data_IF_987145680224
#
_entry.id   IF_987145680224
#
_cell.length_a   1.000
_cell.length_b   1.000
_cell.length_c   1.000
_cell.angle_alpha   90.00
_cell.angle_beta   90.00
_cell.angle_gamma   90.00
#
_symmetry.space_group_name_H-M   'P 1'
#
loop_
_entity.id
_entity.type
_entity.pdbx_description
1 polymer ?
#
# COMPACT_ATOMS: atom_id res chain seq x y z
N UNK A 1 -23.38 6.81 1.74
CA UNK A 1 -22.33 5.69 2.25
C UNK A 1 -21.14 6.56 2.43
N UNK A 2 -20.48 6.43 3.88
CA UNK A 2 -19.60 6.90 3.63
C UNK A 2 -18.47 5.90 3.59
N UNK A 3 -16.94 6.61 2.92
CA UNK A 3 -16.27 5.12 2.64
C UNK A 3 -15.00 5.51 3.38
N UNK A 4 -14.11 5.34 4.12
CA UNK A 4 -12.70 5.42 4.70
C UNK A 4 -12.13 4.24 4.42
N UNK A 5 -10.99 5.15 4.12
CA UNK A 5 -9.86 4.18 3.81
C UNK A 5 -8.51 4.80 4.33
N UNK A 6 -8.02 3.99 5.34
CA UNK A 6 -7.19 4.46 6.52
C UNK A 6 -5.70 3.39 6.32
N UNK A 7 -4.61 3.72 6.57
CA UNK A 7 -3.67 2.69 6.90
C UNK A 7 -3.38 3.02 8.15
N UNK A 8 -3.05 1.31 8.77
CA UNK A 8 -2.71 1.15 10.27
C UNK A 8 -1.23 1.27 10.59
N UNK A 9 -1.00 2.13 11.15
CA UNK A 9 0.68 1.87 12.06
C UNK A 9 0.21 0.75 13.39
N UNK A 10 0.67 -0.47 13.00
CA UNK A 10 1.11 -0.82 14.01
C UNK A 10 2.10 -0.53 15.10
N UNK A 11 1.71 0.50 15.75
CA UNK A 11 2.12 0.94 17.17
C UNK A 11 2.26 0.37 18.28
N UNK A 12 3.48 -0.42 18.62
CA UNK A 12 3.74 -0.97 20.12
C UNK A 12 2.60 -0.89 21.16
N UNK A 13 1.59 -2.09 21.41
CA UNK A 13 0.77 -1.96 22.50
C UNK A 13 1.13 -1.33 23.83
N UNK A 14 1.36 -0.23 24.19
CA UNK A 14 1.98 0.31 25.47
C UNK A 14 1.23 1.48 25.67
N UNK A 15 1.15 2.51 24.91
CA UNK A 15 0.57 3.95 25.17
C UNK A 15 -0.48 3.76 24.92
N UNK A 16 -1.42 3.87 25.33
CA UNK A 16 -3.03 4.99 25.21
C UNK A 16 -3.02 6.64 25.79
N UNK A 17 -2.25 7.38 24.87
CA UNK A 17 -2.23 8.46 24.90
C UNK A 17 -3.07 9.15 25.13
N UNK A 18 -3.75 9.66 25.51
CA UNK A 18 -5.50 10.62 25.61
C UNK A 18 -5.56 11.56 24.07
N UNK A 19 -6.40 11.21 23.69
CA UNK A 19 -6.51 11.61 22.55
C UNK A 19 -6.66 13.06 22.47
N UNK A 20 -7.05 13.34 23.62
CA UNK A 20 -6.90 15.55 23.69
C UNK A 20 -5.56 16.05 23.66
N UNK A 21 -4.49 14.99 24.12
CA UNK A 21 -3.44 16.02 24.04
C UNK A 21 -2.11 15.63 23.38
N UNK A 22 -1.99 14.46 22.39
CA UNK A 22 -1.38 14.52 21.24
C UNK A 22 -1.04 15.43 20.53
N UNK A 23 -0.10 16.64 20.89
CA UNK A 23 -0.02 17.36 19.95
C UNK A 23 1.00 16.62 18.82
N UNK A 24 0.60 16.09 17.44
CA UNK A 24 1.49 15.71 16.20
C UNK A 24 2.18 16.74 15.59
N UNK A 25 3.48 16.58 15.29
CA UNK A 25 4.43 17.56 15.07
C UNK A 25 4.13 17.84 13.39
N UNK A 26 4.47 18.82 13.14
CA UNK A 26 3.46 19.02 11.39
C UNK A 26 2.27 18.86 11.41
N UNK A 27 1.66 18.82 12.36
CA UNK A 27 0.25 18.25 12.04
C UNK A 27 -0.44 19.17 11.17
N UNK A 28 -1.14 18.87 9.69
CA UNK A 28 -1.95 19.58 9.25
C UNK A 28 -3.10 19.30 9.10
N UNK A 29 -3.99 20.23 9.74
CA UNK A 29 -5.85 19.84 9.11
C UNK A 29 -6.12 19.06 8.04
N UNK A 30 -7.17 18.47 8.41
CA UNK A 30 -7.87 17.52 6.85
C UNK A 30 -8.15 18.15 6.75
N UNK A 31 -7.56 18.01 5.08
CA UNK A 31 -8.16 18.61 3.65
C UNK A 31 -9.25 18.10 3.73
N UNK A 32 -10.86 18.86 3.40
CA UNK A 32 -11.75 18.47 2.66
C UNK A 32 -12.46 19.36 1.30
N UNK A 33 -13.26 18.66 1.32
CA UNK A 33 -14.14 19.44 -0.33
C UNK A 33 -15.49 18.64 -0.22
N UNK A 34 -16.14 19.66 -0.46
CA UNK A 34 -17.81 19.22 -0.80
C UNK A 34 -18.34 19.54 -2.38
N UNK A 35 -16.65 19.32 -3.31
CA UNK A 35 -17.22 19.01 -4.27
C UNK A 35 -17.26 17.79 -4.70
N UNK A 36 -19.02 17.60 -5.60
CA UNK A 36 -19.25 16.38 -5.91
C UNK A 36 -18.67 15.89 -7.35
N UNK A 37 -18.48 14.35 -7.36
CA UNK A 37 -18.53 14.12 -8.79
C UNK A 37 -19.41 12.51 -8.98
N UNK A 38 -20.20 12.16 -10.00
CA UNK A 38 -20.96 11.30 -9.98
C UNK A 38 -21.73 11.01 -8.07
N UNK A 39 -21.41 9.90 -8.04
CA UNK A 39 -22.04 9.28 -6.64
C UNK A 39 -21.16 10.00 -5.96
N UNK A 40 -19.88 10.90 -5.32
CA UNK A 40 -19.39 11.13 -4.65
C UNK A 40 -20.07 12.74 -4.24
N UNK A 41 -20.20 12.77 -2.78
CA UNK A 41 -20.74 13.96 -2.14
C UNK A 41 -19.81 15.05 -1.80
N UNK A 42 -18.84 14.26 -1.10
CA UNK A 42 -17.36 15.04 -0.41
C UNK A 42 -16.62 13.93 -0.28
N UNK A 43 -15.34 14.55 -0.07
CA UNK A 43 -14.16 13.55 0.54
C UNK A 43 -13.38 14.50 1.06
N UNK A 44 -12.65 14.07 2.16
CA UNK A 44 -11.58 14.12 3.11
C UNK A 44 -10.21 13.71 2.88
N UNK A 45 -9.14 13.85 3.78
CA UNK A 45 -8.05 13.34 3.18
C UNK A 45 -7.36 14.24 4.60
N UNK A 46 -6.44 13.20 5.36
CA UNK A 46 -5.22 13.69 6.62
C UNK A 46 -4.35 12.64 5.96
N UNK A 47 -3.28 12.98 6.44
CA UNK A 47 -1.80 12.37 6.78
C UNK A 47 -0.81 12.67 7.33
N UNK A 48 0.11 12.38 8.08
CA UNK A 48 0.69 12.97 9.22
C UNK A 48 1.86 11.74 9.45
N UNK A 49 3.56 12.24 9.87
CA UNK A 49 4.19 11.23 9.71
C UNK A 49 4.33 10.25 11.50
N UNK A 50 3.71 10.55 11.93
CA UNK A 50 3.34 10.44 13.58
C UNK A 50 4.22 11.17 14.40
N UNK A 51 4.67 10.76 15.07
CA UNK A 51 5.76 10.92 16.94
C UNK A 51 7.19 10.85 16.27
N UNK A 52 6.90 9.42 16.10
CA UNK A 52 8.30 8.74 15.92
C UNK A 52 8.99 8.74 14.70
N UNK A 53 8.80 8.67 13.45
CA UNK A 53 8.99 9.25 12.49
C UNK A 53 10.03 10.81 11.97
N UNK A 54 10.54 10.57 11.34
CA UNK A 54 11.59 11.98 10.92
C UNK A 54 10.97 12.60 9.65
N UNK A 55 9.43 11.51 8.85
CA UNK A 55 9.34 12.09 7.20
C UNK A 55 8.14 11.14 7.37
N UNK A 56 6.94 11.23 6.33
CA UNK A 56 5.88 10.67 5.77
C UNK A 56 6.14 10.40 4.98
N UNK A 57 5.98 8.76 4.64
CA UNK A 57 6.47 7.53 3.64
C UNK A 57 4.78 7.86 2.69
N UNK A 58 3.63 7.93 3.51
CA UNK A 58 2.49 7.85 2.81
C UNK A 58 2.10 8.91 1.88
N UNK A 59 0.80 8.49 0.94
CA UNK A 59 0.81 8.87 -0.11
C UNK A 59 -0.81 8.92 -0.34
N UNK A 60 -1.64 10.09 -1.08
CA UNK A 60 -3.11 9.61 -1.39
C UNK A 60 -3.10 10.26 -2.62
N UNK A 61 -3.92 9.29 -3.31
CA UNK A 61 -4.64 10.08 -4.19
C UNK A 61 -6.05 10.13 -4.53
N UNK A 62 -6.56 11.63 -4.77
CA UNK A 62 -8.28 11.60 -4.89
C UNK A 62 -7.96 12.16 -6.57
N UNK A 63 -8.55 11.13 -7.45
CA UNK A 63 -9.31 11.51 -8.89
C UNK A 63 -10.67 11.57 -8.86
N UNK A 64 -11.79 12.71 -8.72
CA UNK A 64 -13.02 12.78 -8.85
C UNK A 64 -13.50 12.09 -10.27
N UNK A 65 -12.67 12.66 -10.78
CA UNK A 65 -12.82 12.12 -12.56
C UNK A 65 -11.61 11.72 -13.69
N UNK A 66 -11.65 10.61 -13.60
CA UNK A 66 -10.35 10.18 -14.62
C UNK A 66 -10.94 10.54 -16.05
N UNK A 67 -10.01 11.57 -16.80
CA UNK A 67 -9.83 12.17 -18.02
C UNK A 67 -9.98 11.06 -18.81
N UNK A 68 -10.44 10.37 -19.64
CA UNK A 68 -10.08 9.45 -21.48
C UNK A 68 -8.56 9.25 -21.99
N UNK A 69 -8.28 8.31 -21.62
CA UNK A 69 -6.91 8.46 -22.72
C UNK A 69 -7.37 8.71 -24.23
N UNK A 70 -6.41 9.19 -24.81
CA UNK A 70 -6.94 9.77 -26.21
C UNK A 70 -7.13 8.43 -27.43
N UNK A 71 -6.77 7.19 -26.81
CA UNK A 71 -6.75 6.08 -27.79
C UNK A 71 -7.55 5.29 -27.72
N UNK A 72 -8.72 5.53 -26.34
CA UNK A 72 -10.08 4.78 -25.94
C UNK A 72 -10.83 5.38 -26.60
N UNK A 73 -12.01 4.93 -27.14
CA UNK A 73 -13.18 5.33 -27.99
C UNK A 73 -13.77 5.90 -26.78
N UNK A 74 -14.69 7.50 -27.24
CA UNK A 74 -15.49 7.98 -26.42
C UNK A 74 -16.96 7.76 -25.90
N UNK A 75 -17.13 6.69 -26.96
CA UNK A 75 -18.54 6.48 -26.82
C UNK A 75 -19.03 5.55 -25.57
N UNK A 76 -18.26 4.87 -25.00
CA UNK A 76 -18.02 3.80 -23.79
C UNK A 76 -17.35 4.37 -22.45
N UNK A 77 -16.96 5.68 -22.40
CA UNK A 77 -16.20 6.24 -21.72
C UNK A 77 -16.82 6.70 -20.12
N UNK A 78 -17.27 5.92 -19.04
CA UNK A 78 -17.14 5.82 -17.54
C UNK A 78 -17.55 7.21 -16.73
N UNK A 79 -18.12 7.90 -16.30
CA UNK A 79 -18.17 8.40 -14.64
C UNK A 79 -17.12 7.57 -14.03
N UNK A 80 -15.84 8.05 -13.72
CA UNK A 80 -15.00 6.95 -12.81
C UNK A 80 -14.06 7.80 -11.98
N UNK A 81 -14.15 7.60 -10.64
CA UNK A 81 -13.19 8.41 -9.70
C UNK A 81 -12.43 7.34 -9.29
N UNK A 82 -11.44 7.55 -8.57
CA UNK A 82 -10.11 6.84 -7.97
C UNK A 82 -9.56 7.73 -6.62
N UNK A 83 -9.59 7.07 -5.28
CA UNK A 83 -9.10 6.99 -4.22
C UNK A 83 -8.10 6.05 -3.68
N UNK A 84 -7.12 6.48 -3.21
CA UNK A 84 -5.80 5.57 -3.09
C UNK A 84 -5.27 6.13 -1.69
N UNK A 85 -5.02 5.20 -0.78
CA UNK A 85 -3.74 5.40 0.08
C UNK A 85 -2.32 4.22 0.03
N UNK A 86 -1.44 5.37 -0.20
CA UNK A 86 -0.48 4.42 -0.63
C UNK A 86 0.51 4.34 0.96
N UNK A 87 1.11 3.04 1.71
CA UNK A 87 1.02 3.44 2.43
C UNK A 87 2.89 2.73 2.32
N UNK A 88 3.64 3.67 2.39
CA UNK A 88 5.07 3.85 1.88
C UNK A 88 5.82 3.29 3.34
N UNK A 89 7.10 2.30 2.88
CA UNK A 89 8.27 1.90 3.80
C UNK A 89 9.40 1.66 3.31
N UNK A 90 10.52 1.87 3.66
CA UNK A 90 11.98 1.45 3.54
C UNK A 90 12.38 3.24 2.03
N UNK A 91 11.46 4.07 2.33
CA UNK A 91 11.85 5.57 1.46
C UNK A 91 10.24 5.55 1.00
N UNK A 92 10.27 6.74 -0.01
CA UNK A 92 8.76 7.17 -0.16
C UNK A 92 9.26 6.80 -1.80
N UNK A 93 9.94 6.63 -2.52
CA UNK A 93 9.62 6.31 -4.16
C UNK A 93 8.52 5.67 -4.46
N UNK A 94 8.32 4.79 -3.98
CA UNK A 94 7.26 3.63 -4.33
C UNK A 94 6.02 4.36 -3.98
N UNK A 95 5.86 4.83 -3.42
CA UNK A 95 4.96 5.21 -2.56
C UNK A 95 4.22 6.68 -3.91
N UNK A 96 5.40 7.36 -3.93
CA UNK A 96 5.54 8.40 -4.61
C UNK A 96 5.24 7.90 -6.62
N UNK A 97 5.78 7.08 -7.10
CA UNK A 97 5.50 6.29 -8.05
C UNK A 97 3.99 6.09 -8.27
N UNK A 98 3.15 5.73 -7.13
CA UNK A 98 2.37 4.58 -7.12
C UNK A 98 1.27 6.15 -7.32
N UNK A 99 1.17 7.13 -6.89
CA UNK A 99 0.49 8.14 -6.55
C UNK A 99 0.49 9.24 -7.52
N UNK A 100 1.08 8.88 -8.46
CA UNK A 100 1.36 9.65 -9.84
C UNK A 100 1.03 9.00 -11.12
N UNK A 101 1.33 7.37 -11.19
CA UNK A 101 1.03 6.78 -12.21
C UNK A 101 -0.05 5.50 -11.85
N UNK A 102 -0.37 4.90 -10.53
CA UNK A 102 -1.00 3.62 -10.47
C UNK A 102 -2.69 3.68 -11.11
N UNK A 103 -3.48 4.83 -11.22
CA UNK A 103 -4.65 5.31 -11.75
C UNK A 103 -4.40 4.75 -13.45
N UNK A 104 -3.22 5.42 -14.10
CA UNK A 104 -3.00 5.55 -15.54
C UNK A 104 -2.53 3.87 -16.00
N UNK A 105 -2.07 3.52 -15.30
CA UNK A 105 -1.61 1.97 -15.38
C UNK A 105 -3.04 1.35 -15.86
N UNK A 106 -3.97 1.22 -15.12
CA UNK A 106 -5.29 0.68 -14.87
C UNK A 106 -6.02 1.01 -16.24
N UNK A 107 -6.27 2.37 -16.03
CA UNK A 107 -6.92 3.07 -17.25
C UNK A 107 -6.73 2.97 -18.60
N UNK A 108 -5.38 2.72 -18.86
CA UNK A 108 -4.85 2.45 -20.13
C UNK A 108 -5.16 0.72 -20.35
N UNK A 109 -5.40 -0.38 -19.46
CA UNK A 109 -5.40 -1.50 -20.32
C UNK A 109 -6.63 -1.94 -21.12
N UNK A 110 -6.52 -2.39 -22.03
CA UNK A 110 -7.40 -3.02 -22.95
C UNK A 110 -8.69 -3.22 -22.36
N UNK A 111 -8.60 -3.76 -21.39
CA UNK A 111 -9.71 -4.50 -20.17
C UNK A 111 -10.57 -3.02 -19.76
N UNK A 112 -10.20 -2.44 -19.48
CA UNK A 112 -11.01 -1.25 -19.43
C UNK A 112 -11.57 -0.47 -20.41
N UNK A 113 -12.73 0.13 -20.45
CA UNK A 113 -13.53 -0.24 -18.94
C UNK A 113 -14.63 -1.03 -19.00
N UNK A 114 -14.32 -2.54 -19.38
CA UNK A 114 -15.35 -3.44 -20.08
C UNK A 114 -15.11 -4.21 -18.77
N UNK A 115 -13.76 -4.89 -18.51
CA UNK A 115 -14.06 -5.48 -17.56
C UNK A 115 -12.04 -4.77 -16.49
N UNK A 116 -13.11 -4.21 -15.33
CA UNK A 116 -12.33 -3.64 -14.26
C UNK A 116 -11.30 -4.01 -13.95
N UNK A 117 -11.87 -5.60 -13.03
CA UNK A 117 -11.22 -6.34 -12.12
C UNK A 117 -9.62 -7.00 -13.20
N UNK A 118 -10.32 -6.92 -14.30
CA UNK A 118 -9.15 -7.85 -14.97
C UNK A 118 -7.81 -6.19 -15.24
N UNK A 119 -8.31 -5.02 -15.93
CA UNK A 119 -7.70 -4.00 -15.87
C UNK A 119 -7.62 -3.88 -14.51
N UNK A 120 -7.72 -4.07 -13.31
CA UNK A 120 -6.89 -3.68 -11.98
C UNK A 120 -5.92 -4.59 -11.66
N UNK A 121 -5.73 -5.42 -12.30
CA UNK A 121 -4.65 -6.87 -12.04
C UNK A 121 -3.49 -6.75 -13.05
N UNK A 122 -4.29 -5.85 -14.22
CA UNK A 122 -3.03 -6.21 -15.32
C UNK A 122 -1.89 -4.57 -15.08
N UNK A 123 -2.89 -3.54 -14.62
CA UNK A 123 -2.29 -2.12 -14.46
C UNK A 123 -1.57 -2.52 -13.13
N UNK A 124 -1.97 -3.61 -12.42
CA UNK A 124 -0.82 -3.66 -11.10
C UNK A 124 0.34 -4.13 -11.10
N UNK A 125 0.55 -4.90 -12.38
CA UNK A 125 1.29 -5.75 -12.62
C UNK A 125 2.53 -5.29 -13.90
N UNK A 126 2.07 -4.34 -14.37
CA UNK A 126 2.69 -3.03 -15.16
C UNK A 126 3.33 -2.04 -13.92
N UNK A 127 2.61 -1.68 -13.68
CA UNK A 127 3.10 -0.30 -12.57
C UNK A 127 4.13 -1.20 -11.69
N UNK A 128 3.95 -2.45 -10.92
CA UNK A 128 4.83 -2.96 -10.52
C UNK A 128 6.42 -3.39 -11.28
N UNK A 129 6.12 -4.24 -12.90
CA UNK A 129 7.24 -4.41 -13.56
C UNK A 129 7.59 -2.94 -13.59
N UNK A 130 7.29 -2.49 -14.21
CA UNK A 130 7.75 -0.94 -14.22
C UNK A 130 8.55 0.35 -13.18
N UNK A 131 7.98 -0.14 -12.06
CA UNK A 131 8.53 0.48 -10.96
C UNK A 131 9.89 -0.18 -10.65
N UNK A 132 9.92 -1.56 -10.75
CA UNK A 132 11.00 -2.33 -10.40
C UNK A 132 12.34 -2.32 -11.54
N UNK A 133 12.14 -2.54 -12.45
CA UNK A 133 13.16 -1.68 -13.89
C UNK A 133 13.54 -0.45 -13.85
N UNK A 134 12.79 0.56 -13.22
CA UNK A 134 13.45 2.10 -12.92
C UNK A 134 14.60 2.23 -12.09
N UNK A 135 14.02 0.85 -10.87
CA UNK A 135 15.04 0.92 -9.87
C UNK A 135 16.36 0.01 -9.72
N UNK A 136 16.14 -0.88 -11.02
CA UNK A 136 17.19 -1.80 -11.54
C UNK A 136 18.06 -1.43 -12.35
N UNK A 137 17.55 0.15 -13.24
CA UNK A 137 18.38 0.39 -13.90
C UNK A 137 19.03 1.47 -13.70
N UNK A 138 18.75 2.52 -12.16
CA UNK A 138 19.49 3.04 -11.69
C UNK A 138 20.25 2.66 -10.61
N UNK A 139 20.31 1.54 -10.63
CA UNK A 139 21.14 0.86 -9.70
C UNK A 139 22.41 0.23 -10.62
N UNK A 140 22.04 -0.20 -11.23
CA UNK A 140 23.25 -0.74 -12.52
C UNK A 140 24.11 0.38 -13.16
N UNK A 141 23.46 1.97 -13.02
CA UNK A 141 23.91 2.98 -13.50
C UNK A 141 24.71 3.54 -11.77
N UNK A 142 24.17 3.22 -10.95
CA UNK A 142 25.17 4.08 -9.86
C UNK A 142 26.52 3.05 -10.14
N UNK A 143 25.94 1.63 -9.84
CA UNK A 143 27.00 0.76 -9.91
C UNK A 143 28.52 0.96 -10.92
N UNK A 144 28.30 1.37 -12.17
CA UNK A 144 28.89 1.91 -13.87
C UNK A 144 29.76 2.60 -13.12
N UNK A 145 29.15 4.06 -12.28
CA UNK A 145 29.74 4.84 -12.39
C UNK A 145 30.73 5.07 -11.33
N UNK A 146 30.53 4.36 -9.99
CA UNK A 146 31.49 4.07 -8.94
C UNK A 146 32.95 3.14 -9.02
N UNK A 147 32.74 2.45 -10.29
CA UNK A 147 34.07 1.81 -10.46
C UNK A 147 33.95 0.42 -9.26
N UNK A 148 34.92 -0.85 -9.48
CA UNK A 148 34.65 -1.94 -8.28
C UNK A 148 34.81 -1.51 -6.62
N UNK A 149 35.02 -0.30 -6.37
CA UNK A 149 35.77 -0.16 -5.29
C UNK A 149 34.53 0.08 -4.11
N UNK A 150 33.23 0.32 -4.37
CA UNK A 150 32.79 0.46 -3.19
C UNK A 150 31.17 0.01 -3.32
N UNK A 151 30.72 -1.71 -2.92
CA UNK A 151 29.36 -2.21 -2.90
C UNK A 151 28.82 -1.76 -1.96
N UNK A 152 28.46 0.08 -1.44
CA UNK A 152 27.60 0.71 -0.99
C UNK A 152 26.73 1.40 -2.17
N UNK A 153 26.77 0.73 -3.64
CA UNK A 153 26.01 1.75 -4.37
C UNK A 153 24.47 1.11 -3.46
N UNK A 154 23.76 2.98 -3.70
CA UNK A 154 22.65 3.05 -3.28
C UNK A 154 21.81 2.75 -4.12
N UNK A 155 20.69 1.35 -3.55
CA UNK A 155 20.00 0.26 -4.08
C UNK A 155 18.73 1.23 -3.31
N UNK A 156 17.40 1.79 -4.09
CA UNK A 156 15.91 1.87 -3.59
C UNK A 156 15.07 0.90 -3.14
N UNK A 157 15.61 0.61 -2.22
CA UNK A 157 14.57 -0.46 -1.43
C UNK A 157 13.34 -0.39 -1.09
N UNK A 158 12.89 1.25 -1.35
CA UNK A 158 11.26 1.23 -1.14
C UNK A 158 9.86 0.46 -1.63
N UNK A 159 9.37 0.19 -0.78
CA UNK A 159 8.16 -0.72 -1.12
C UNK A 159 6.64 0.28 -0.57
N UNK A 160 5.50 -0.29 -1.09
CA UNK A 160 4.65 0.39 -0.55
C UNK A 160 3.75 -0.42 -0.34
N UNK A 161 2.35 -0.38 0.69
CA UNK A 161 0.96 -1.17 0.56
C UNK A 161 0.13 -0.22 -0.43
N UNK A 162 -0.58 -1.22 -1.14
CA UNK A 162 -1.60 0.16 -1.60
C UNK A 162 -3.40 -0.29 -1.42
N UNK A 163 -4.14 0.24 -0.92
CA UNK A 163 -5.54 0.59 -1.64
C UNK A 163 -6.13 1.23 -2.16
N UNK A 164 -6.64 0.79 -2.99
CA UNK A 164 -7.72 1.49 -4.04
C UNK A 164 -8.93 1.44 -4.36
N UNK A 165 -9.70 2.86 -4.48
CA UNK A 165 -11.01 2.22 -4.53
C UNK A 165 -11.19 2.88 -5.93
N UNK A 166 -11.35 2.28 -6.73
CA UNK A 166 -12.03 2.84 -8.18
C UNK A 166 -13.56 2.54 -8.19
N UNK A 167 -14.35 3.57 -8.36
CA UNK A 167 -16.06 4.18 -8.81
C UNK A 167 -15.77 4.38 -9.83
N UNK A 168 -17.03 3.16 -10.46
CA UNK A 168 -17.02 3.34 -12.14
C UNK A 168 -18.61 3.42 -12.30
N UNK A 169 -18.94 4.24 -12.80
CA UNK A 169 -20.92 4.93 -12.68
C UNK A 169 -21.34 4.60 -10.71
N UNK A 170 -21.83 3.21 -11.01
CA UNK A 170 -22.21 3.17 -9.91
C UNK A 170 -21.37 2.33 -9.25
N UNK A 171 -20.90 1.47 -9.37
CA UNK A 171 -20.08 0.22 -9.54
C UNK A 171 -19.04 0.92 -8.38
N UNK A 172 -18.61 0.05 -7.11
CA UNK A 172 -17.48 0.40 -6.34
C UNK A 172 -16.30 -1.19 -6.39
N UNK A 173 -15.00 -0.59 -6.84
CA UNK A 173 -13.99 -1.88 -6.80
C UNK A 173 -13.43 -1.78 -5.87
N UNK A 174 -12.84 -2.41 -4.97
CA UNK A 174 -11.76 -2.05 -4.07
C UNK A 174 -10.85 -3.05 -4.38
N UNK A 175 -9.49 -3.15 -4.66
CA UNK A 175 -8.07 -3.19 -4.68
C UNK A 175 -7.05 -2.98 -3.75
N UNK A 176 -6.52 -4.05 -3.22
CA UNK A 176 -5.91 -4.06 -2.20
C UNK A 176 -4.43 -5.00 -2.17
N UNK A 177 -3.51 -4.43 -2.06
CA UNK A 177 -2.07 -5.31 -1.92
C UNK A 177 -1.45 -4.30 -0.40
N UNK A 178 -0.83 -5.19 0.15
CA UNK A 178 -0.80 -5.17 1.68
C UNK A 178 -1.83 -4.84 3.03
N UNK A 179 -1.39 -4.26 3.95
CA UNK A 179 -2.63 -3.94 5.07
C UNK A 179 -3.17 -3.15 5.52
N UNK A 180 -3.12 -2.09 4.58
CA UNK A 180 -4.35 -0.68 4.60
C UNK A 180 -5.42 -1.26 4.21
N UNK A 181 -6.17 -0.79 4.59
CA UNK A 181 -7.89 -0.98 5.07
C UNK A 181 -8.99 -0.24 4.61
N UNK A 182 -9.68 -0.95 3.65
CA UNK A 182 -10.81 -0.10 3.24
C UNK A 182 -12.06 -0.63 4.52
N UNK A 183 -12.99 0.01 4.90
CA UNK A 183 -14.28 0.01 5.59
C UNK A 183 -15.00 0.74 5.11
N UNK A 184 -16.36 0.57 5.22
CA UNK A 184 -17.39 1.32 4.84
C UNK A 184 -18.36 1.48 5.63
N UNK A 185 -19.09 2.61 6.62
CA UNK A 185 -20.54 3.07 7.44
C UNK A 185 -21.66 3.04 6.43
N UNK A 186 -22.28 2.04 6.85
CA UNK A 186 -24.17 2.31 6.48
C UNK A 186 -24.85 2.08 7.21
N UNK A 187 -26.06 2.45 6.92
CA UNK A 187 -27.07 2.05 8.30
C UNK A 187 -27.09 3.84 9.05
N UNK A 188 -26.87 4.97 8.65
CA UNK A 188 -26.36 5.51 9.42
C UNK A 188 -25.31 5.53 10.84
N UNK A 189 -24.33 4.91 10.50
CA UNK A 189 -23.08 4.69 11.10
C UNK A 189 -23.22 3.74 12.08
N UNK A 190 -24.94 3.09 11.96
CA UNK A 190 -24.71 1.60 12.72
C UNK A 190 -24.02 0.52 12.74
N UNK A 191 -23.49 0.36 10.99
CA UNK A 191 -23.17 -0.91 10.60
C UNK A 191 -21.71 -0.97 9.94
N UNK A 192 -20.63 -1.23 10.53
CA UNK A 192 -19.38 -1.10 9.68
C UNK A 192 -18.76 -2.60 8.64
N UNK A 193 -18.67 -2.48 7.68
CA UNK A 193 -18.32 -3.23 6.48
C UNK A 193 -17.27 -3.39 6.32
N UNK A 194 -16.25 -4.10 6.69
CA UNK A 194 -14.57 -4.52 5.72
C UNK A 194 -15.13 -4.51 4.50
N UNK A 195 -14.45 -3.41 3.61
CA UNK A 195 -14.05 -4.56 2.50
C UNK A 195 -12.95 -4.16 1.88
N UNK A 196 -11.86 -4.73 2.63
CA UNK A 196 -10.68 -4.80 2.39
C UNK A 196 -9.90 -6.49 3.48
N UNK A 197 -9.15 -6.98 3.09
CA UNK A 197 -8.63 -7.95 4.33
C UNK A 197 -6.91 -7.40 4.31
N UNK A 198 -6.52 -7.62 5.19
CA UNK A 198 -4.84 -7.21 5.21
C UNK A 198 -4.22 -8.74 4.90
N UNK A 199 -3.30 -8.38 4.04
CA UNK A 199 -2.11 -9.10 3.84
C UNK A 199 -1.07 -9.28 5.15
N UNK A 200 -0.93 -10.22 5.93
CA UNK A 200 -0.18 -10.17 6.82
C UNK A 200 0.59 -11.92 6.36
N UNK A 201 1.84 -12.07 6.91
CA UNK A 201 2.17 -13.26 6.71
C UNK A 201 1.79 -14.36 7.17
N UNK A 202 0.74 -14.42 8.23
CA UNK A 202 0.25 -15.09 9.48
C UNK A 202 -1.09 -15.52 9.05
N UNK A 203 -1.63 -14.76 7.99
CA UNK A 203 -2.61 -15.31 7.44
C UNK A 203 -3.29 -16.85 6.56
N UNK A 204 -3.78 -17.06 7.06
CA UNK A 204 -3.52 -18.84 6.67
C UNK A 204 -3.65 -18.64 4.68
N UNK A 205 -4.11 -17.89 4.06
CA UNK A 205 -3.86 -17.99 2.72
C UNK A 205 -2.65 -17.54 2.28
N UNK A 206 -1.87 -16.59 2.76
CA UNK A 206 -0.98 -16.12 2.81
C UNK A 206 0.54 -16.55 3.18
N UNK A 207 -0.01 -17.38 4.58
CA UNK A 207 0.98 -18.25 4.70
C UNK A 207 1.74 -19.44 4.19
N UNK A 208 0.05 -20.11 3.49
CA UNK A 208 0.51 -21.10 2.74
C UNK A 208 1.32 -20.45 1.30
N UNK A 209 0.71 -19.56 0.76
CA UNK A 209 1.73 -19.01 -0.62
C UNK A 209 3.09 -18.97 -0.18
N UNK A 210 3.30 -18.84 0.92
CA UNK A 210 4.60 -18.15 1.45
C UNK A 210 5.55 -19.26 1.46
N UNK A 211 4.98 -20.29 2.26
CA UNK A 211 5.52 -21.91 2.37
C UNK A 211 5.98 -22.69 1.25
N UNK A 212 4.74 -22.46 0.28
CA UNK A 212 4.53 -23.58 -0.77
C UNK A 212 5.83 -22.69 -1.79
N UNK A 213 5.96 -21.40 -2.38
CA UNK A 213 7.11 -20.50 -2.82
C UNK A 213 8.60 -20.47 -1.66
N UNK A 214 8.74 -21.58 -0.72
CA UNK A 214 9.74 -21.43 0.19
C UNK A 214 10.01 -20.33 0.87
N UNK A 215 9.51 -19.31 0.74
CA UNK A 215 9.71 -18.34 1.92
C UNK A 215 9.29 -18.71 3.62
N UNK A 216 9.83 -18.54 4.13
CA UNK A 216 9.79 -18.51 5.92
C UNK A 216 9.47 -17.19 6.81
N UNK A 217 8.09 -17.68 7.39
CA UNK A 217 7.37 -16.88 8.27
C UNK A 217 7.90 -16.81 9.84
N UNK A 218 8.29 -15.66 10.25
CA UNK A 218 8.96 -15.67 11.61
C UNK A 218 8.81 -14.50 12.48
N UNK A 219 8.54 -14.32 13.50
CA UNK A 219 8.65 -13.50 14.38
C UNK A 219 9.55 -12.91 15.28
N UNK A 220 9.51 -11.85 15.20
CA UNK A 220 11.14 -11.36 16.17
C UNK A 220 10.72 -11.35 17.49
N UNK A 221 11.76 -11.50 18.32
CA UNK A 221 11.44 -11.47 19.96
C UNK A 221 12.67 -10.20 20.31
N UNK A 222 12.34 -9.42 21.24
CA UNK A 222 13.13 -8.66 22.13
C UNK A 222 13.33 -8.74 23.65
N UNK A 223 13.96 -9.09 24.16
CA UNK A 223 13.67 -9.21 25.50
C UNK A 223 14.22 -7.76 26.46
N UNK A 224 13.63 -7.65 27.10
CA UNK A 224 13.57 -6.20 28.00
C UNK A 224 13.10 -6.01 29.31
N UNK A 225 14.19 -5.37 30.36
CA UNK A 225 14.11 -5.35 31.62
C UNK A 225 12.31 -4.89 32.05
N UNK A 226 11.71 -5.69 33.03
CA UNK A 226 10.70 -5.70 33.14
C UNK A 226 10.56 -4.44 34.09
N UNK A 227 9.39 -3.39 34.06
CA UNK A 227 9.38 -2.46 34.86
C UNK A 227 9.35 -2.44 36.36
N UNK A 228 9.44 -3.68 36.76
CA UNK A 228 9.29 -3.77 38.22
C UNK A 228 10.38 -4.58 39.01
N UNK A 229 11.67 -4.38 37.91
CA UNK A 229 12.78 -5.13 38.34
C UNK A 229 13.15 -6.45 38.56
N UNK A 230 12.14 -7.10 38.27
CA UNK A 230 12.13 -8.57 38.79
C UNK A 230 12.67 -9.89 37.74
N UNK A 231 13.31 -9.00 36.90
CA UNK A 231 14.07 -9.70 35.86
C UNK A 231 13.84 -8.99 34.54
N UNK A 232 14.01 -10.28 33.03
CA UNK A 232 13.34 -9.65 31.49
C UNK A 232 11.80 -10.10 31.36
N UNK A 233 11.21 -9.90 30.23
CA UNK A 233 10.19 -9.87 29.57
C UNK A 233 10.45 -10.48 28.02
N UNK A 234 9.96 -11.23 26.98
CA UNK A 234 10.51 -11.12 25.98
C UNK A 234 9.00 -10.46 25.30
N UNK A 235 8.95 -9.17 24.72
CA UNK A 235 7.85 -8.87 23.78
C UNK A 235 8.40 -9.37 22.23
N UNK A 236 7.17 -10.10 21.70
CA UNK A 236 6.71 -10.77 20.33
C UNK A 236 6.80 -9.45 19.60
N UNK A 237 7.31 -9.23 18.93
CA UNK A 237 7.14 -8.31 17.07
C UNK A 237 6.16 -8.92 16.24
N UNK A 238 6.06 -8.22 15.36
CA UNK A 238 5.29 -8.53 14.47
C UNK A 238 5.77 -10.09 13.34
N UNK A 239 4.83 -10.43 12.97
CA UNK A 239 4.90 -11.61 11.99
C UNK A 239 5.69 -11.15 10.91
N UNK A 240 6.88 -11.75 10.29
CA UNK A 240 7.24 -10.93 9.43
C UNK A 240 7.93 -12.31 8.29
N UNK A 241 8.00 -11.71 6.87
CA UNK A 241 7.84 -12.67 5.85
C UNK A 241 9.95 -13.19 5.22
N UNK A 242 10.54 -14.00 5.13
CA UNK A 242 11.73 -13.93 4.43
C UNK A 242 11.74 -14.47 3.37
N UNK A 243 12.47 -14.18 2.36
CA UNK A 243 13.31 -12.90 1.96
C UNK A 243 12.29 -11.55 1.93
N UNK A 244 12.89 -10.70 2.15
CA UNK A 244 12.58 -8.73 2.31
C UNK A 244 12.14 -8.50 3.97
N UNK A 245 12.06 -9.60 4.87
CA UNK A 245 11.68 -9.18 6.29
C UNK A 245 10.67 -8.46 6.54
N UNK A 246 9.55 -8.59 5.55
CA UNK A 246 8.43 -7.60 5.74
C UNK A 246 7.60 -8.02 6.64
N UNK A 247 6.49 -7.05 7.38
CA UNK A 247 5.50 -7.27 8.10
C UNK A 247 4.29 -7.62 7.15
N UNK A 248 4.06 -6.98 6.00
CA UNK A 248 3.33 -7.85 4.90
C UNK A 248 3.65 -8.74 4.15
N UNK A 249 2.77 -9.18 3.94
CA UNK A 249 2.99 -10.30 2.59
C UNK A 249 2.68 -10.57 0.98
N UNK A 250 2.24 -8.72 0.67
CA UNK A 250 2.12 -8.14 0.03
C UNK A 250 2.62 -7.03 -0.95
N UNK A 251 3.16 -6.53 -1.23
CA UNK A 251 3.82 -5.18 -1.73
C UNK A 251 3.90 -4.51 -3.31
N UNK A 252 3.72 -3.22 -2.84
CA UNK A 252 4.83 -2.63 -4.42
C UNK A 252 6.24 -2.78 -4.00
N UNK A 253 7.30 -2.39 -5.22
CA UNK A 253 8.07 -2.44 -4.77
C UNK A 253 9.44 -3.43 -3.87
N UNK A 254 9.66 -3.38 -2.96
CA UNK A 254 10.92 -4.03 -2.44
C UNK A 254 11.75 -4.95 -2.71
N UNK A 255 12.22 -4.15 -4.00
CA UNK A 255 13.30 -5.08 -4.75
C UNK A 255 14.34 -6.09 -4.47
N UNK A 256 14.90 -6.37 -3.07
CA UNK A 256 15.52 -7.34 -2.24
C UNK A 256 14.80 -8.28 -1.69
N UNK A 257 13.51 -7.55 -1.67
CA UNK A 257 12.21 -9.18 -1.50
C UNK A 257 11.66 -10.00 -2.37
N UNK A 258 11.90 -9.14 -4.13
CA UNK A 258 11.78 -9.67 -4.78
C UNK A 258 12.46 -10.34 -6.06
N UNK A 259 13.35 -9.56 -6.52
CA UNK A 259 14.43 -9.52 -7.58
C UNK A 259 15.67 -11.27 -7.05
N UNK A 260 15.44 -12.09 -7.70
CA UNK A 260 16.67 -13.11 -7.54
C UNK A 260 18.10 -12.92 -7.03
N UNK A 261 18.53 -11.37 -8.25
CA UNK A 261 20.16 -10.73 -8.12
C UNK A 261 20.14 -10.54 -6.53
N UNK A 262 19.06 -9.94 -6.24
CA UNK A 262 19.31 -9.59 -4.48
C UNK A 262 18.77 -10.47 -3.55
N UNK A 263 18.59 -11.82 -3.51
CA UNK A 263 18.51 -13.07 -3.03
C UNK A 263 16.87 -13.27 -2.81
N UNK A 264 15.94 -12.44 -3.54
CA UNK A 264 14.20 -12.22 -3.01
C UNK A 264 13.43 -13.59 -3.95
N UNK A 265 12.11 -13.02 -4.08
CA UNK A 265 11.45 -14.02 -4.41
C UNK A 265 9.82 -13.68 -4.75
N UNK A 266 9.99 -13.08 -5.99
CA UNK A 266 8.30 -12.48 -6.39
C UNK A 266 7.59 -13.70 -6.26
N UNK A 267 7.29 -14.81 -6.09
CA UNK A 267 6.20 -15.85 -5.50
C UNK A 267 5.87 -15.35 -4.00
N UNK A 268 6.92 -14.83 -3.21
CA UNK A 268 6.84 -14.94 -1.50
C UNK A 268 6.50 -13.73 -1.65
N UNK A 269 6.94 -12.57 -2.07
CA UNK A 269 6.11 -11.32 -1.56
C UNK A 269 5.41 -10.96 -3.20
N UNK A 270 4.62 -10.56 -3.37
CA UNK A 270 3.35 -10.18 -4.44
C UNK A 270 2.68 -9.05 -4.40
N UNK A 271 2.73 -8.42 -5.64
CA UNK A 271 2.16 -6.94 -5.91
C UNK A 271 0.66 -7.05 -6.82
N UNK A 272 0.52 -8.71 -6.35
CA UNK A 272 -1.41 -9.19 -6.97
C UNK A 272 -2.14 -8.55 -5.92
N UNK A 273 -3.68 -7.76 -6.47
CA UNK A 273 -4.32 -7.00 -5.68
C UNK A 273 -5.03 -8.08 -5.58
N UNK A 274 -5.66 -8.77 -3.90
CA UNK A 274 -7.29 -8.65 -3.53
C UNK A 274 -8.48 -8.21 -4.36
N UNK A 275 -9.24 -8.10 -5.03
CA UNK A 275 -10.08 -7.66 -5.24
C UNK A 275 -11.58 -7.46 -5.00
N UNK A 276 -11.92 -6.89 -4.84
CA UNK A 276 -13.74 -6.70 -4.24
C UNK A 276 -14.91 -5.91 -4.98
N UNK A 277 -15.74 -6.14 -5.08
CA UNK A 277 -16.51 -5.52 -5.82
C UNK A 277 -17.70 -5.18 -5.06
N UNK A 278 -18.71 -4.08 -5.66
CA UNK A 278 -20.17 -3.67 -4.49
C UNK A 278 -20.65 -2.69 -5.15
N UNK A 279 -22.22 -2.84 -5.37
CA UNK A 279 -22.93 -2.55 -5.85
C UNK A 279 -23.75 -1.36 -5.33
#
# INVERSE_FOLDING_TARGET
>A
MNLIVESFLEGDEGYCLDPDHVILPNHDEARHSTKGSGMIQAYAANTNQGVFRNYNEDRVSIILNITRPKFKSEEDWPTCSFFAVYDGHGGASCADFLRDNLHQFIVKQESFPSDPPAAIREGFAEAESFFLEIVENAADEAMAEQGETNHDGYVDNSGSCAIVILIINQKVYVANVGDSRAIMSANGGRDVLSLSRDHKPNEEVEAVRITENRGKIYQTQTIVPKMDGTGNECILGPHRVFPGRLSVSRSFGDIEAKLPKYGGNMQVIVSVPEIRVFD
#
